data_IF_244463946982
#
_entry.id   IF_244463946982
#
_cell.length_a   1.000
_cell.length_b   1.000
_cell.length_c   1.000
_cell.angle_alpha   90.00
_cell.angle_beta   90.00
_cell.angle_gamma   90.00
#
_symmetry.space_group_name_H-M   'P 1'
#
loop_
_entity.id
_entity.type
_entity.pdbx_description
1 polymer ?
#
# COMPACT_ATOMS: atom_id res chain seq x y z
N UNK A 1 5.13 6.78 3.12
CA UNK A 1 5.86 5.72 2.80
C UNK A 1 6.29 6.52 1.04
N UNK A 2 7.66 7.04 0.96
CA UNK A 2 8.22 7.00 0.02
C UNK A 2 9.46 6.69 -0.74
N UNK A 3 10.05 6.57 -1.59
CA UNK A 3 11.44 6.27 -2.17
C UNK A 3 12.75 6.47 -1.30
N UNK A 4 12.66 7.62 -0.74
CA UNK A 4 14.03 8.46 -0.20
C UNK A 4 13.87 7.99 1.47
N UNK A 5 12.74 6.98 2.01
CA UNK A 5 12.87 6.50 2.93
C UNK A 5 14.21 5.30 3.37
N UNK A 6 14.34 5.39 4.28
CA UNK A 6 15.92 3.98 4.64
C UNK A 6 14.87 2.81 4.45
N UNK A 7 15.40 2.17 4.63
CA UNK A 7 14.53 0.51 4.15
C UNK A 7 14.42 -0.04 5.70
N UNK A 8 15.02 0.19 6.49
CA UNK A 8 14.60 0.11 8.13
C UNK A 8 12.94 0.81 8.53
N UNK A 9 13.03 2.26 7.76
CA UNK A 9 12.04 2.26 8.38
C UNK A 9 10.64 2.14 7.61
N UNK A 10 10.84 1.90 6.26
CA UNK A 10 9.98 1.32 5.52
C UNK A 10 9.23 -0.16 6.11
N UNK A 11 9.87 -0.83 6.70
CA UNK A 11 10.02 -1.99 7.27
C UNK A 11 9.48 -1.67 8.74
N UNK A 12 9.34 -1.08 9.72
CA UNK A 12 9.07 -0.86 10.48
C UNK A 12 7.59 0.08 10.36
N UNK A 13 7.70 0.77 9.38
CA UNK A 13 5.91 1.25 9.19
C UNK A 13 5.20 0.57 8.72
N UNK A 14 5.42 -0.57 7.59
CA UNK A 14 4.56 -1.51 7.27
C UNK A 14 4.32 -2.57 8.24
N UNK A 15 5.35 -3.07 9.10
CA UNK A 15 5.04 -3.56 10.59
C UNK A 15 3.95 -3.31 11.51
N UNK A 16 3.78 -2.19 11.79
CA UNK A 16 2.99 -1.22 12.41
C UNK A 16 1.32 -1.36 11.85
N UNK A 17 1.34 -1.08 10.84
CA UNK A 17 0.61 -0.93 9.49
C UNK A 17 -0.42 -2.36 9.21
N UNK A 18 0.65 -3.55 9.59
CA UNK A 18 0.29 -4.92 9.85
C UNK A 18 -0.38 -5.17 11.17
N UNK A 19 0.51 -4.82 11.97
CA UNK A 19 0.02 -4.72 13.77
C UNK A 19 -1.25 -4.28 13.83
N UNK A 20 -1.63 -2.90 13.15
CA UNK A 20 -2.94 -1.81 13.29
C UNK A 20 -2.27 -1.04 14.32
N UNK A 21 -1.44 -0.84 14.79
CA UNK A 21 -0.56 0.03 15.41
C UNK A 21 -0.89 1.69 14.46
N UNK A 22 -0.87 1.56 12.94
CA UNK A 22 -0.63 2.34 12.12
C UNK A 22 -2.11 2.02 11.30
N UNK A 23 -2.85 3.13 11.74
CA UNK A 23 -4.42 2.79 10.93
C UNK A 23 -4.67 3.67 9.68
N UNK A 24 -3.50 4.19 9.02
CA UNK A 24 -3.68 5.06 7.70
C UNK A 24 -2.43 4.60 7.31
N UNK A 25 -1.76 4.28 5.80
CA UNK A 25 -0.81 4.17 5.15
C UNK A 25 -1.06 5.23 4.07
N UNK A 26 -0.50 5.94 3.92
CA UNK A 26 -0.01 7.13 2.73
C UNK A 26 1.47 6.75 1.78
N UNK A 27 0.80 6.26 0.54
CA UNK A 27 2.05 6.19 -0.27
C UNK A 27 2.41 6.44 -1.42
N UNK A 28 3.34 6.68 -2.32
CA UNK A 28 3.85 6.86 -3.90
C UNK A 28 3.84 5.69 -4.29
N UNK A 29 3.53 5.61 -5.48
CA UNK A 29 3.68 4.73 -6.64
C UNK A 29 5.22 3.93 -6.52
N UNK A 30 6.10 4.84 -6.86
CA UNK A 30 7.59 4.01 -6.17
C UNK A 30 7.95 3.23 -5.00
N UNK A 31 7.17 3.64 -4.00
CA UNK A 31 7.36 3.34 -2.51
C UNK A 31 7.00 1.71 -2.51
N UNK A 32 5.42 1.60 -2.97
CA UNK A 32 4.65 0.59 -3.59
C UNK A 32 5.09 -0.52 -3.85
N UNK A 33 5.96 -0.68 -4.76
CA UNK A 33 6.35 -1.61 -5.60
C UNK A 33 7.24 -2.20 -5.23
N UNK A 34 7.02 -4.07 -4.70
CA UNK A 34 8.14 -4.37 -3.72
C UNK A 34 7.51 -4.97 -2.72
N UNK A 35 6.18 -3.89 -2.00
CA UNK A 35 6.05 -3.92 -1.31
C UNK A 35 4.33 -5.25 -0.68
N UNK A 36 4.72 -6.00 -0.35
CA UNK A 36 3.69 -6.64 -0.28
C UNK A 36 2.58 -5.95 1.09
N UNK A 37 1.75 -5.62 0.60
CA UNK A 37 0.32 -4.93 1.35
C UNK A 37 -0.72 -5.57 0.98
N UNK A 38 -1.26 -6.90 1.20
CA UNK A 38 -2.35 -7.47 1.02
C UNK A 38 -3.16 -7.32 2.50
N UNK A 39 -4.43 -7.22 2.14
CA UNK A 39 -5.72 -7.15 3.02
C UNK A 39 -5.85 -5.85 3.44
N UNK A 40 -5.99 -4.98 2.51
CA UNK A 40 -6.32 -3.31 3.51
C UNK A 40 -8.05 -3.60 3.10
N UNK A 41 -8.64 -2.92 3.73
CA UNK A 41 -10.24 -2.83 3.36
C UNK A 41 -10.75 -1.91 2.34
N UNK A 42 -9.83 -0.96 2.54
CA UNK A 42 -10.29 0.43 1.61
C UNK A 42 -8.72 1.18 0.80
N UNK A 43 -9.04 1.19 -0.50
CA UNK A 43 -7.91 1.69 -1.21
C UNK A 43 -8.27 3.01 -1.58
N UNK A 44 -7.44 4.60 -0.91
CA UNK A 44 -7.84 5.47 -1.83
C UNK A 44 -7.01 6.27 -2.50
N UNK A 45 -7.56 6.63 -3.58
CA UNK A 45 -6.42 7.25 -4.81
C UNK A 45 -6.18 8.78 -4.44
N UNK A 46 -5.84 9.28 -4.33
CA UNK A 46 -5.90 10.62 -3.94
C UNK A 46 -5.17 11.42 -5.26
N UNK A 47 -4.09 11.18 -5.87
CA UNK A 47 -4.09 11.42 -7.56
C UNK A 47 -4.34 10.54 -8.20
N UNK A 48 -5.33 10.67 -9.15
CA UNK A 48 -5.02 9.32 -10.46
C UNK A 48 -4.19 9.20 -10.95
N UNK A 49 -3.81 7.57 -10.77
CA UNK A 49 -2.60 7.31 -11.58
C UNK A 49 -2.61 7.41 -13.15
N UNK A 50 -1.53 7.61 -13.96
CA UNK A 50 -1.02 7.64 -15.18
C UNK A 50 -1.50 6.53 -15.89
N UNK A 51 -1.08 5.57 -15.64
CA UNK A 51 -1.60 4.61 -16.45
C UNK A 51 -2.44 3.75 -15.61
N UNK A 52 -3.53 2.91 -16.58
CA UNK A 52 -4.55 2.16 -15.84
C UNK A 52 -3.84 0.58 -15.33
N UNK A 53 -2.53 0.32 -15.59
CA UNK A 53 -2.11 -0.49 -14.74
C UNK A 53 -1.76 -0.55 -13.43
N UNK A 54 -1.42 0.71 -12.82
CA UNK A 54 -0.87 1.09 -11.79
C UNK A 54 -2.09 1.17 -11.11
N UNK A 55 -3.30 1.96 -11.66
CA UNK A 55 -4.71 1.87 -10.94
C UNK A 55 -5.06 0.69 -10.43
N UNK A 56 -5.23 -0.36 -11.14
CA UNK A 56 -5.49 -2.16 -11.08
C UNK A 56 -4.61 -2.32 -9.97
N UNK A 57 -3.31 -2.20 -9.85
CA UNK A 57 -1.98 -2.94 -8.81
C UNK A 57 -2.44 -1.76 -7.56
N UNK A 58 -2.71 -0.96 -7.31
CA UNK A 58 -3.65 -0.07 -6.64
C UNK A 58 -4.54 -0.36 -5.43
N UNK A 59 -5.83 -0.49 -6.58
CA UNK A 59 -7.01 -1.22 -5.95
C UNK A 59 -7.47 -2.81 -5.37
N UNK A 60 -5.85 -3.07 -6.09
CA UNK A 60 -5.72 -4.89 -5.98
C UNK A 60 -4.88 -5.29 -4.47
N UNK A 61 -5.14 -4.19 -3.71
CA UNK A 61 -4.84 -4.39 -2.25
C UNK A 61 -5.64 -4.11 -1.50
N UNK A 62 -6.93 -4.59 -2.12
CA UNK A 62 -8.10 -4.63 -1.16
C UNK A 62 -8.91 -6.12 -1.97
N UNK A 63 -9.19 -7.06 -0.86
CA UNK A 63 -9.69 -8.42 -1.03
C UNK A 63 -9.32 -9.07 -2.44
N UNK A 64 -8.14 -10.04 -2.41
CA UNK A 64 -8.76 -10.89 -3.57
C UNK A 64 -9.85 -12.10 -3.16
N UNK A 65 -10.71 -12.60 -4.46
CA UNK A 65 -11.77 -13.42 -3.95
C UNK A 65 -11.24 -14.46 -3.27
N UNK A 66 -12.08 -15.03 -2.20
CA UNK A 66 -11.64 -15.88 -1.15
C UNK A 66 -11.84 -15.62 0.39
N UNK A 67 -11.88 -14.44 0.47
CA UNK A 67 -12.08 -14.35 1.94
C UNK A 67 -13.92 -13.60 2.16
N UNK A 68 -14.15 -14.88 2.61
CA UNK A 68 -15.80 -14.19 2.90
C UNK A 68 -15.79 -13.74 4.51
#
# INVERSE_FOLDING_TARGET
IHGDLDQSTRTKTLDGFRKGTIRLLVASDVAARGLDIPDVSHVINYDVPSHAEDYVHRIGRTGRAGKS
#
